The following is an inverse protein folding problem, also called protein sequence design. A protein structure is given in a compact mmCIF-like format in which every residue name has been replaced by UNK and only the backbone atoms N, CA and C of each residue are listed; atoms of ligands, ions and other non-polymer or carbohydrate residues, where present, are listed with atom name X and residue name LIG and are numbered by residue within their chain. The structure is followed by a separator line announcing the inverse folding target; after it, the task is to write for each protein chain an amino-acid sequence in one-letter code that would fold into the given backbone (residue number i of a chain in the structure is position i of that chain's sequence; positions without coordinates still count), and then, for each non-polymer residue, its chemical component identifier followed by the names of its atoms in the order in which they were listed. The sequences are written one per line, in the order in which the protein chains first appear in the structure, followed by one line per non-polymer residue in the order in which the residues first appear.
data_IF_679175885763
#
_entry.id   IF_679175885763
#
_cell.length_a   1.000
_cell.length_b   1.000
_cell.length_c   1.000
_cell.angle_alpha   90.00
_cell.angle_beta   90.00
_cell.angle_gamma   90.00
#
_symmetry.space_group_name_H-M   'P 1'
#
loop_
_entity.id
_entity.type
_entity.pdbx_description
1 polymer ?
#
# COMPACT_ATOMS: atom_id res chain seq x y z
N UNK A 1 29.08 22.44 -1.26
CA UNK A 1 27.29 22.47 -1.98
C UNK A 1 27.20 20.16 -2.11
N UNK A 2 27.40 19.98 -1.31
CA UNK A 2 26.96 18.29 -1.45
C UNK A 2 25.71 17.76 -1.59
N UNK A 3 25.57 17.26 -2.84
CA UNK A 3 24.65 16.18 -3.19
C UNK A 3 24.13 15.33 -2.78
N UNK A 4 22.64 14.85 -2.47
CA UNK A 4 22.78 13.83 -1.39
C UNK A 4 22.42 12.78 -2.54
N UNK A 5 23.11 11.67 -2.70
CA UNK A 5 23.01 10.42 -3.16
C UNK A 5 21.70 9.39 -2.82
N UNK A 6 20.52 9.79 -3.58
CA UNK A 6 19.60 8.23 -2.75
C UNK A 6 20.25 7.41 -3.63
N UNK A 7 21.12 6.27 -3.43
CA UNK A 7 20.88 4.97 -3.67
C UNK A 7 21.33 4.30 -1.96
N UNK A 8 19.79 4.00 -1.87
CA UNK A 8 20.00 3.32 -0.21
C UNK A 8 18.59 2.41 -0.90
N UNK A 9 19.11 1.08 -0.99
CA UNK A 9 18.34 -0.40 -0.93
C UNK A 9 17.44 -0.29 -0.34
N UNK A 10 15.92 0.14 -0.55
CA UNK A 10 14.42 0.12 0.24
C UNK A 10 14.39 -1.39 0.77
N UNK A 11 14.88 -2.09 0.34
CA UNK A 11 14.24 -3.39 0.75
C UNK A 11 15.23 -3.99 2.25
N UNK A 12 16.22 -3.23 2.82
CA UNK A 12 16.87 -3.68 3.76
C UNK A 12 16.16 -3.70 5.05
N UNK A 13 15.79 -2.21 5.00
CA UNK A 13 14.98 -1.31 6.02
C UNK A 13 13.70 -1.81 6.79
N UNK A 14 13.21 -2.27 5.97
CA UNK A 14 11.63 -2.53 5.97
C UNK A 14 12.11 -4.10 7.42
N UNK A 15 12.99 -4.78 7.27
CA UNK A 15 13.09 -5.65 7.99
C UNK A 15 12.82 -5.59 9.77
N UNK A 16 12.75 -4.68 10.27
CA UNK A 16 13.39 -4.55 11.78
C UNK A 16 12.18 -4.37 12.59
N UNK A 17 11.26 -3.95 11.65
CA UNK A 17 9.41 -3.63 12.71
C UNK A 17 8.87 -4.74 12.62
N UNK A 18 9.09 -6.39 12.30
CA UNK A 18 8.27 -7.15 11.98
C UNK A 18 8.08 -7.78 13.19
N UNK A 19 9.30 -7.47 14.73
CA UNK A 19 9.33 -8.54 15.42
C UNK A 19 8.43 -7.90 16.80
N UNK A 20 7.66 -7.36 16.77
CA UNK A 20 6.95 -6.78 18.23
C UNK A 20 5.34 -7.01 17.80
N UNK A 21 4.48 -7.54 16.84
CA UNK A 21 3.33 -7.10 16.51
C UNK A 21 2.76 -8.08 17.14
N UNK A 22 3.61 -9.44 17.53
CA UNK A 22 3.20 -10.94 17.47
C UNK A 22 1.89 -11.37 18.63
N UNK A 23 1.97 -10.91 19.40
CA UNK A 23 0.53 -11.10 21.02
C UNK A 23 -0.11 -9.91 20.64
N UNK A 24 -1.14 -10.19 20.06
CA UNK A 24 -2.84 -9.60 20.19
C UNK A 24 -3.62 -10.01 18.82
N UNK A 25 -4.65 -11.04 19.18
CA UNK A 25 -5.56 -10.87 18.79
C UNK A 25 -5.59 -11.89 17.31
N UNK A 26 -6.35 -12.90 17.38
CA UNK A 26 -6.06 -14.36 16.26
C UNK A 26 -7.71 -14.06 15.49
N UNK A 27 -8.82 -13.84 16.17
CA UNK A 27 -10.24 -13.72 15.68
C UNK A 27 -10.75 -12.78 14.81
N UNK A 28 -10.28 -11.48 15.38
CA UNK A 28 -10.70 -10.46 14.67
C UNK A 28 -10.20 -9.60 13.53
N UNK A 29 -9.35 -10.62 13.32
CA UNK A 29 -8.07 -10.03 11.94
C UNK A 29 -8.67 -10.30 10.87
N UNK A 30 -8.99 -11.66 10.68
CA UNK A 30 -9.13 -12.33 10.07
C UNK A 30 -10.01 -11.97 8.71
N UNK A 31 -11.31 -11.34 8.88
CA UNK A 31 -12.27 -10.50 8.92
C UNK A 31 -11.43 -8.91 7.95
N UNK A 32 -10.74 -8.45 8.99
CA UNK A 32 -10.16 -7.24 8.91
C UNK A 32 -9.12 -7.05 7.66
N UNK A 33 -8.17 -8.24 7.48
CA UNK A 33 -7.61 -8.78 6.80
C UNK A 33 -7.65 -8.68 5.06
N UNK A 34 -9.20 -9.33 5.37
CA UNK A 34 -9.81 -10.24 4.16
C UNK A 34 -10.46 -8.48 3.64
N UNK A 35 -11.11 -6.95 4.17
CA UNK A 35 -11.51 -6.30 3.75
C UNK A 35 -10.19 -5.42 3.43
N UNK A 36 -8.82 -5.43 3.85
CA UNK A 36 -8.32 -4.80 3.16
C UNK A 36 -7.49 -4.81 2.01
N UNK A 37 -7.24 -6.52 2.28
CA UNK A 37 -7.43 -7.13 0.50
C UNK A 37 -7.82 -6.44 -0.41
N UNK A 38 -9.00 -6.49 -0.20
CA UNK A 38 -10.24 -6.62 -1.32
C UNK A 38 -9.91 -5.32 -1.58
N UNK A 39 -9.88 -3.98 -0.92
CA UNK A 39 -9.50 -2.83 -0.89
C UNK A 39 -8.42 -3.06 -2.09
N UNK A 40 -7.11 -2.86 -1.45
CA UNK A 40 -6.33 -3.24 -2.17
C UNK A 40 -6.03 -3.89 -3.59
N UNK A 41 -7.02 -4.51 -3.65
CA UNK A 41 -6.94 -5.26 -4.83
C UNK A 41 -8.00 -4.19 -6.14
N UNK A 42 -9.49 -4.02 -5.66
CA UNK A 42 -9.69 -2.94 -5.89
C UNK A 42 -9.00 -1.40 -6.78
N UNK A 43 -8.20 -1.53 -6.20
CA UNK A 43 -6.70 -0.52 -6.08
C UNK A 43 -6.36 -0.56 -7.25
N UNK A 44 -5.69 -2.21 -7.53
CA UNK A 44 -5.03 -2.70 -8.68
C UNK A 44 -5.95 -2.47 -10.22
N UNK A 45 -7.48 -2.92 -9.79
CA UNK A 45 -7.92 -3.25 -11.03
C UNK A 45 -8.37 -1.58 -11.35
N UNK A 46 -8.77 -0.34 -10.50
CA UNK A 46 -8.80 1.35 -10.93
C UNK A 46 -7.60 1.49 -11.84
N UNK A 47 -6.57 1.15 -11.20
CA UNK A 47 -5.08 1.62 -11.87
C UNK A 47 -5.19 0.95 -13.11
N UNK A 48 -5.67 -0.27 -13.10
CA UNK A 48 -5.15 -0.97 -14.38
C UNK A 48 -6.69 -0.16 -15.92
N UNK A 49 -7.73 -0.20 -15.09
CA UNK A 49 -8.92 0.55 -16.04
C UNK A 49 -8.17 1.76 -16.38
N UNK A 50 -7.52 2.33 -15.75
CA UNK A 50 -7.24 4.22 -15.57
C UNK A 50 -5.89 3.91 -16.35
N UNK A 51 -4.99 3.37 -16.85
CA UNK A 51 -3.92 2.82 -17.11
C UNK A 51 -2.62 4.07 -17.80
N UNK A 52 -3.54 4.47 -18.84
CA UNK A 52 -3.20 5.40 -19.74
C UNK A 52 -3.87 6.98 -19.47
N UNK A 53 -4.69 7.04 -18.04
CA UNK A 53 -4.56 8.18 -17.52
C UNK A 53 -3.38 8.43 -16.19
N UNK A 54 -3.58 7.66 -15.53
CA UNK A 54 -3.02 7.65 -14.87
C UNK A 54 -0.87 7.96 -15.23
N UNK A 55 -0.43 8.85 -14.39
CA UNK A 55 0.97 9.14 -14.01
C UNK A 55 2.25 7.95 -14.32
N UNK A 56 3.11 7.27 -14.73
CA UNK A 56 4.07 6.12 -14.28
C UNK A 56 2.77 4.79 -14.34
N UNK A 57 2.20 4.82 -14.73
CA UNK A 57 1.13 3.28 -14.15
C UNK A 57 1.73 2.34 -13.79
N UNK A 58 3.02 1.79 -14.61
CA UNK A 58 3.98 0.56 -14.43
C UNK A 58 4.34 0.72 -12.90
N UNK A 59 4.88 1.62 -12.55
CA UNK A 59 5.14 1.90 -11.20
C UNK A 59 4.32 2.28 -10.15
N UNK A 60 3.05 2.70 -10.77
CA UNK A 60 2.10 2.79 -10.01
C UNK A 60 1.50 0.97 -9.17
N UNK A 61 1.13 0.23 -10.23
CA UNK A 61 1.08 -0.87 -10.56
C UNK A 61 1.86 -1.88 -9.52
N UNK A 62 3.53 -1.11 -9.55
CA UNK A 62 4.09 -2.09 -8.70
C UNK A 62 3.98 -2.05 -7.35
N UNK A 63 3.90 -0.32 -6.85
CA UNK A 63 3.24 0.17 -5.46
C UNK A 63 1.97 -0.52 -4.57
N UNK A 64 0.91 -0.78 -5.44
CA UNK A 64 -0.31 -1.25 -5.57
C UNK A 64 -0.12 -3.32 -5.64
N UNK A 65 0.90 -3.42 -6.08
CA UNK A 65 1.38 -4.80 -5.90
C UNK A 65 1.58 -4.98 -4.67
N UNK A 66 2.48 -4.00 -4.28
CA UNK A 66 3.47 -4.22 -3.35
C UNK A 66 2.39 -4.18 -1.96
N UNK A 67 1.43 -3.17 -1.91
CA UNK A 67 0.56 -3.15 -0.48
C UNK A 67 -0.44 -4.35 -1.03
N UNK A 68 -0.46 -4.79 -1.72
CA UNK A 68 -1.26 -6.05 -2.13
C UNK A 68 -0.61 -7.30 -1.06
N UNK A 69 0.28 -7.47 -1.64
CA UNK A 69 1.52 -8.46 -0.47
C UNK A 69 1.59 -8.07 0.74
N UNK A 70 1.33 -7.05 1.22
CA UNK A 70 1.74 -6.55 2.53
C UNK A 70 0.05 -6.68 3.35
N UNK A 71 -0.75 -6.36 2.41
CA UNK A 71 -2.72 -6.56 2.96
C UNK A 71 -2.50 -8.17 2.66
N UNK A 72 -2.08 -9.03 2.11
CA UNK A 72 -2.35 -10.53 2.01
C UNK A 72 -1.53 -11.70 3.55
N UNK A 73 -0.47 -10.61 3.80
CA UNK A 73 -0.02 -11.38 5.06
C UNK A 73 -0.88 -12.13 6.52
N UNK A 74 -0.58 -12.77 7.22
CA UNK A 74 -1.85 -13.47 8.28
C UNK A 74 -1.80 -12.30 9.27
N UNK A 75 -0.87 -11.11 8.97
CA UNK A 75 -1.04 -9.96 10.10
C UNK A 75 -0.52 -8.94 9.22
N UNK A 76 -1.93 -8.27 8.66
CA UNK A 76 -1.31 -7.37 7.53
C UNK A 76 -0.07 -6.21 7.98
N UNK A 77 0.53 -6.07 6.73
CA UNK A 77 1.67 -4.77 7.39
C UNK A 77 1.09 -3.24 7.39
N UNK A 78 0.12 -2.87 8.07
CA UNK A 78 -0.40 -1.90 7.76
C UNK A 78 0.33 -0.66 7.74
N UNK A 79 2.01 -0.16 8.45
CA UNK A 79 2.26 0.50 8.55
C UNK A 79 3.58 0.58 7.02
N UNK A 80 3.88 -0.59 6.24
CA UNK A 80 4.59 -0.74 5.13
C UNK A 80 3.21 -0.37 3.79
N UNK A 81 2.05 -0.64 4.17
CA UNK A 81 1.14 -0.22 3.30
C UNK A 81 0.64 1.35 3.79
N UNK A 82 0.71 2.29 4.63
CA UNK A 82 0.93 3.50 5.27
C UNK A 82 2.04 4.55 4.67
N UNK A 83 3.46 3.82 4.56
CA UNK A 83 4.39 4.07 3.83
C UNK A 83 4.26 4.13 2.19
N UNK A 84 3.78 3.37 1.75
CA UNK A 84 3.36 3.49 0.38
C UNK A 84 2.16 3.84 -0.01
N UNK A 85 1.06 5.04 0.70
CA UNK A 85 -0.15 5.57 0.57
C UNK A 85 0.52 7.21 -0.45
N UNK A 86 1.54 7.67 0.46
CA UNK A 86 1.85 8.88 -0.80
C UNK A 86 1.98 8.98 -1.47
N UNK A 87 3.01 8.11 -1.87
CA UNK A 87 3.31 7.48 -3.61
C UNK A 87 2.26 7.23 -4.79
N UNK A 88 1.49 6.39 -3.95
CA UNK A 88 0.10 6.23 -4.49
C UNK A 88 -1.23 7.45 -4.95
N UNK A 89 -0.73 7.91 -3.83
CA UNK A 89 -1.65 9.23 -4.31
C UNK A 89 -0.82 10.34 -5.04
N UNK A 90 0.13 10.60 -4.64
CA UNK A 90 1.02 11.00 -5.97
C UNK A 90 0.67 10.60 -7.48
N UNK A 91 0.99 9.24 -7.60
CA UNK A 91 0.90 8.68 -8.89
C UNK A 91 -0.24 8.51 -9.45
N UNK A 92 -1.55 8.73 -8.48
CA UNK A 92 -3.26 8.63 -9.03
C UNK A 92 -2.99 9.62 -10.03
N UNK A 93 -2.35 10.98 -9.34
CA UNK A 93 -2.39 12.53 -10.05
C UNK A 93 -4.14 12.88 -10.32
N UNK A 94 -4.45 13.37 -11.28
CA UNK A 94 -5.85 13.87 -11.51
C UNK A 94 -6.48 12.63 -11.93
N UNK A 95 -6.72 11.40 -11.75
CA UNK A 95 -7.15 10.30 -12.04
C UNK A 95 -8.24 10.25 -10.48
N UNK A 96 -9.17 10.81 -10.75
CA UNK A 96 -10.48 10.79 -9.40
C UNK A 96 -10.47 9.13 -8.89
N UNK A 97 -10.88 8.61 -9.47
CA UNK A 97 -10.96 6.81 -9.40
C UNK A 97 -9.85 5.94 -8.80
N UNK A 98 -9.14 6.09 -9.23
CA UNK A 98 -7.86 5.49 -8.51
C UNK A 98 -7.40 6.93 -7.06
N UNK A 99 -7.73 7.85 -7.45
CA UNK A 99 -6.93 8.75 -6.00
C UNK A 99 -8.58 7.93 -4.55
N UNK A 100 -9.44 7.82 -4.82
CA UNK A 100 -10.85 7.51 -3.81
C UNK A 100 -10.87 5.99 -3.60
N UNK A 101 -10.20 5.14 -4.44
CA UNK A 101 -9.67 4.20 -4.33
C UNK A 101 -8.47 3.41 -2.77
N UNK A 102 -7.60 4.38 -3.58
CA UNK A 102 -6.62 5.14 -2.25
C UNK A 102 -6.79 5.50 -0.85
N UNK A 103 -7.65 6.50 -1.13
CA UNK A 103 -8.08 7.02 -0.05
C UNK A 103 -9.35 5.77 1.04
N UNK A 104 -9.68 4.99 0.55
CA UNK A 104 -10.71 3.85 0.82
C UNK A 104 -9.63 3.02 1.62
N UNK A 105 -8.61 2.67 1.11
CA UNK A 105 -7.08 1.88 1.52
C UNK A 105 -6.84 2.76 2.91
N UNK A 106 -6.20 3.96 2.48
CA UNK A 106 -5.90 4.75 3.89
C UNK A 106 -6.85 4.74 5.27
N UNK A 107 -7.66 4.44 4.85
CA UNK A 107 -9.34 4.68 5.70
C UNK A 107 -9.51 3.59 6.19
N UNK A 108 -9.23 2.44 5.74
CA UNK A 108 -8.92 1.01 6.15
C UNK A 108 -8.06 0.69 6.91
N UNK A 109 -6.78 1.54 6.39
CA UNK A 109 -5.33 0.93 7.18
C UNK A 109 -5.72 2.14 8.84
N UNK A 110 -6.59 2.93 8.85
CA UNK A 110 -6.49 4.02 9.75
C UNK A 110 -7.54 3.13 11.66
N UNK A 111 -7.72 2.51 10.51
CA UNK A 111 -9.40 1.60 11.38
C UNK A 111 -8.35 0.41 11.63
N UNK A 112 -7.60 -0.22 11.72
CA UNK A 112 -6.69 -1.16 12.01
C UNK A 112 -6.48 -0.95 13.04
#
# INVERSE_FOLDING_TARGET
MSQFNFSGDISGEANVFGDHAQVHNRSNDYSRGTDLAGLVAALIEEIAKHRTEVHEADRLTQLAGTAAVYAAEPLPNVEGIRGLLPALLAGAGTVTAVADAVLRVSQAVNSL
#
